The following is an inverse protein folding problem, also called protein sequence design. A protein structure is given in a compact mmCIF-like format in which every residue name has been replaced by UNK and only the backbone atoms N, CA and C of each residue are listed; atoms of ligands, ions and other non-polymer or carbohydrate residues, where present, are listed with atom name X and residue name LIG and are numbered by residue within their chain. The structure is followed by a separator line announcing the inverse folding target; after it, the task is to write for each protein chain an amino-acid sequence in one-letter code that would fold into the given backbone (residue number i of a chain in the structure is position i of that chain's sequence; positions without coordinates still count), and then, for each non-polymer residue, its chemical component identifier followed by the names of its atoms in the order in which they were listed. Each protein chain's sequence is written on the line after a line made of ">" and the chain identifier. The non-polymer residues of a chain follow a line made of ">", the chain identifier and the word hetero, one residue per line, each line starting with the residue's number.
data_IF_138527267111
#
_entry.id   IF_138527267111
#
_cell.length_a   1.000
_cell.length_b   1.000
_cell.length_c   1.000
_cell.angle_alpha   90.00
_cell.angle_beta   90.00
_cell.angle_gamma   90.00
#
_symmetry.space_group_name_H-M   'P 1'
#
loop_
_entity.id
_entity.type
_entity.pdbx_description
1 polymer ?
#
# COMPACT_ATOMS: atom_id res chain seq x y z
N UNK A 1 16.53 -36.44 3.72
CA UNK A 1 17.02 -35.09 4.60
C UNK A 1 15.37 -34.98 4.65
N UNK A 2 14.74 -34.70 5.83
CA UNK A 2 13.45 -33.92 5.93
C UNK A 2 13.49 -32.28 5.42
N UNK A 3 13.08 -32.10 4.54
CA UNK A 3 12.90 -30.47 4.34
C UNK A 3 11.90 -29.84 4.81
N UNK A 4 12.68 -29.26 5.51
CA UNK A 4 11.83 -28.27 6.91
C UNK A 4 10.95 -27.47 6.33
N UNK A 5 9.42 -27.51 6.56
CA UNK A 5 8.57 -26.50 6.15
C UNK A 5 8.93 -25.29 6.03
N UNK A 6 9.16 -24.52 5.03
CA UNK A 6 9.73 -23.32 4.77
C UNK A 6 8.55 -22.17 5.10
N UNK A 7 7.64 -22.56 5.09
CA UNK A 7 5.81 -21.43 5.19
C UNK A 7 5.28 -21.51 6.82
N UNK A 8 6.08 -22.78 7.61
CA UNK A 8 5.90 -22.63 9.15
C UNK A 8 6.81 -21.86 9.48
N UNK A 9 7.82 -21.55 9.20
CA UNK A 9 9.18 -21.24 9.43
C UNK A 9 9.01 -19.67 9.14
N UNK A 10 8.23 -19.26 8.23
CA UNK A 10 8.77 -17.57 8.16
C UNK A 10 7.37 -16.76 8.41
N UNK A 11 6.83 -17.99 9.55
CA UNK A 11 5.15 -17.41 10.00
C UNK A 11 5.71 -17.40 11.57
N UNK A 12 5.87 -18.74 12.25
CA UNK A 12 5.93 -18.97 13.69
C UNK A 12 7.16 -18.08 14.32
N UNK A 13 8.26 -18.10 13.19
CA UNK A 13 9.60 -17.60 13.56
C UNK A 13 9.94 -16.19 14.06
N UNK A 14 9.07 -14.99 13.27
CA UNK A 14 9.24 -14.00 13.75
C UNK A 14 8.60 -13.18 15.01
N UNK A 15 9.66 -12.43 15.80
CA UNK A 15 8.91 -12.11 17.16
C UNK A 15 9.56 -10.50 16.74
N UNK A 16 8.03 -9.91 17.23
CA UNK A 16 7.67 -8.36 16.71
C UNK A 16 8.82 -8.09 17.87
N UNK A 17 10.04 -6.88 17.61
CA UNK A 17 10.99 -7.06 18.29
C UNK A 17 10.86 -5.70 19.62
N UNK A 18 9.26 -5.40 19.58
CA UNK A 18 8.83 -4.23 20.70
C UNK A 18 8.05 -5.02 21.59
N UNK A 19 7.62 -6.47 20.87
CA UNK A 19 6.57 -7.00 21.37
C UNK A 19 7.36 -7.69 22.95
N UNK A 20 8.77 -7.89 22.65
CA UNK A 20 8.89 -8.33 24.13
C UNK A 20 9.28 -7.07 25.09
N UNK A 21 10.14 -6.17 24.98
CA UNK A 21 9.51 -4.88 25.67
C UNK A 21 8.16 -4.46 26.43
N UNK A 22 7.16 -4.52 25.43
CA UNK A 22 5.84 -4.89 26.09
C UNK A 22 5.27 -5.59 26.96
N UNK A 23 5.52 -6.91 26.38
CA UNK A 23 5.54 -8.22 27.38
C UNK A 23 6.23 -8.11 28.76
N UNK A 24 7.62 -7.55 28.98
CA UNK A 24 8.01 -7.22 30.05
C UNK A 24 7.47 -6.40 30.77
N UNK A 25 7.22 -4.90 30.16
CA UNK A 25 6.27 -4.12 31.17
C UNK A 25 4.78 -4.25 31.24
N UNK A 26 3.98 -5.08 30.84
CA UNK A 26 2.20 -5.66 30.95
C UNK A 26 2.92 -7.07 32.43
N UNK A 27 3.82 -7.77 31.91
CA UNK A 27 3.58 -8.49 32.82
C UNK A 27 4.66 -8.10 34.08
N UNK A 28 5.34 -7.29 34.53
CA UNK A 28 5.91 -6.97 35.23
C UNK A 28 4.49 -5.93 36.30
N UNK A 29 3.54 -5.26 35.76
CA UNK A 29 2.92 -4.06 36.31
C UNK A 29 2.02 -5.82 36.49
N UNK A 30 1.40 -6.73 35.96
CA UNK A 30 0.65 -7.75 36.67
C UNK A 30 1.17 -8.45 37.44
N UNK A 31 2.73 -8.79 37.66
CA UNK A 31 3.05 -9.19 38.36
C UNK A 31 3.22 -8.47 40.09
N UNK A 32 3.77 -7.41 39.99
CA UNK A 32 3.24 -6.29 41.07
C UNK A 32 2.11 -6.36 41.80
N UNK A 33 1.01 -6.07 40.47
CA UNK A 33 -0.54 -6.10 41.36
C UNK A 33 -1.04 -7.66 41.91
N UNK A 34 0.05 -8.38 41.13
CA UNK A 34 -0.47 -9.81 42.09
C UNK A 34 0.35 -10.19 43.19
N UNK A 35 1.65 -9.69 43.40
CA UNK A 35 1.99 -10.25 44.76
C UNK A 35 1.32 -9.02 46.12
N UNK A 36 0.95 -7.82 45.67
CA UNK A 36 0.22 -6.39 46.68
C UNK A 36 -1.45 -7.67 46.73
N UNK A 37 -2.15 -8.47 45.84
CA UNK A 37 -2.92 -8.91 46.31
C UNK A 37 -2.47 -9.91 47.39
N UNK A 38 -1.66 -10.85 46.44
CA UNK A 38 -0.89 -12.04 47.67
C UNK A 38 -1.30 -11.45 49.09
N UNK A 39 -0.40 -10.73 49.24
CA UNK A 39 0.10 -10.09 50.57
C UNK A 39 -1.18 -9.63 51.07
N UNK A 40 -1.85 -9.29 50.72
CA UNK A 40 -3.25 -8.36 51.41
C UNK A 40 -4.13 -10.08 51.54
N UNK A 41 -4.23 -11.09 50.94
CA UNK A 41 -5.09 -12.33 50.96
C UNK A 41 -4.53 -13.22 52.22
N UNK A 42 -2.91 -12.85 52.31
CA UNK A 42 -2.39 -13.62 53.19
C UNK A 42 -2.38 -12.96 55.04
N UNK A 43 -3.05 -11.36 54.92
CA UNK A 43 -3.72 -10.75 56.06
C UNK A 43 -4.94 -11.19 56.46
N UNK A 44 -5.43 -11.84 55.44
CA UNK A 44 -7.19 -11.79 55.35
C UNK A 44 -7.53 -12.51 54.14
N UNK A 45 -7.39 -13.97 54.50
CA UNK A 45 -7.69 -15.02 53.85
C UNK A 45 -9.57 -14.91 53.12
N UNK A 46 -10.15 -14.39 53.66
CA UNK A 46 -11.51 -14.65 53.37
C UNK A 46 -12.14 -13.20 52.08
N UNK A 47 -11.04 -12.16 51.81
CA UNK A 47 -11.05 -11.89 50.77
C UNK A 47 -10.74 -12.30 49.49
N UNK A 48 -10.02 -13.65 49.35
CA UNK A 48 -9.89 -14.70 48.56
C UNK A 48 -11.19 -15.08 47.87
N UNK A 49 -11.93 -14.79 48.40
CA UNK A 49 -13.26 -15.16 47.63
C UNK A 49 -14.28 -13.95 47.10
N UNK A 50 -13.38 -12.96 48.06
CA UNK A 50 -14.27 -11.36 47.56
C UNK A 50 -14.01 -11.04 45.65
N UNK A 51 -12.47 -11.27 45.49
CA UNK A 51 -11.67 -11.27 44.20
C UNK A 51 -10.75 -12.09 43.52
N UNK A 52 -11.06 -12.31 42.27
CA UNK A 52 -9.92 -12.64 41.18
C UNK A 52 -9.47 -11.93 40.89
N UNK A 53 -7.84 -12.06 40.75
CA UNK A 53 -7.18 -11.12 39.76
C UNK A 53 -7.41 -11.07 38.31
N UNK A 54 -7.85 -10.03 37.43
CA UNK A 54 -7.95 -10.08 36.48
C UNK A 54 -6.90 -10.68 35.61
N UNK A 55 -7.78 -11.59 34.92
CA UNK A 55 -6.55 -12.24 33.69
C UNK A 55 -6.27 -11.12 33.02
N UNK A 56 -4.66 -11.19 32.78
CA UNK A 56 -4.06 -10.16 31.88
C UNK A 56 -4.58 -10.55 30.51
N UNK A 57 -5.28 -9.56 30.06
CA UNK A 57 -5.56 -9.20 29.05
C UNK A 57 -4.62 -9.46 28.14
N UNK A 58 -4.43 -10.29 27.13
CA UNK A 58 -3.41 -11.19 26.30
C UNK A 58 -3.50 -10.26 25.46
N UNK A 59 -2.72 -9.16 24.68
CA UNK A 59 -1.96 -8.07 24.00
C UNK A 59 -2.09 -9.36 22.38
N UNK A 60 -2.30 -9.02 21.25
CA UNK A 60 -2.61 -9.85 20.53
C UNK A 60 -0.99 -9.58 19.90
N UNK A 61 -0.51 -10.76 19.59
CA UNK A 61 1.11 -11.52 19.43
C UNK A 61 1.63 -10.43 18.20
N UNK A 62 1.67 -9.35 17.74
CA UNK A 62 2.16 -8.97 16.38
C UNK A 62 3.44 -9.93 16.25
N UNK A 63 2.95 -10.58 15.23
CA UNK A 63 4.27 -11.32 14.49
C UNK A 63 5.09 -10.50 13.20
N UNK A 64 6.16 -10.87 13.49
CA UNK A 64 7.29 -10.19 11.96
C UNK A 64 6.91 -11.46 11.28
N UNK A 65 7.12 -11.36 9.52
CA UNK A 65 7.33 -12.69 8.93
C UNK A 65 8.76 -12.79 9.04
N UNK A 66 9.63 -13.87 8.92
CA UNK A 66 10.52 -13.98 8.84
C UNK A 66 10.91 -14.11 7.20
N UNK A 67 11.04 -13.05 6.23
CA UNK A 67 11.11 -13.35 5.04
C UNK A 67 12.61 -13.43 4.36
N UNK A 68 13.47 -13.64 5.30
CA UNK A 68 14.71 -13.42 4.79
C UNK A 68 15.12 -15.21 3.81
N UNK A 69 14.12 -15.72 5.08
CA UNK A 69 14.09 -17.75 4.26
C UNK A 69 13.69 -17.27 3.15
N UNK A 70 12.04 -16.76 2.70
CA UNK A 70 11.72 -16.87 1.09
C UNK A 70 12.81 -16.07 0.21
N UNK A 71 13.25 -14.90 0.77
CA UNK A 71 13.69 -14.21 -0.47
C UNK A 71 15.64 -15.35 -0.87
N UNK A 72 16.15 -15.83 0.66
CA UNK A 72 17.21 -16.96 0.16
C UNK A 72 16.90 -18.08 -0.88
N UNK A 73 14.97 -18.61 -0.63
CA UNK A 73 15.16 -19.43 -1.30
C UNK A 73 14.66 -18.51 -3.27
N UNK A 74 13.96 -17.40 -3.06
CA UNK A 74 14.27 -16.84 -4.49
C UNK A 74 15.50 -16.87 -5.15
N UNK A 75 16.37 -16.06 -4.48
CA UNK A 75 17.29 -15.91 -4.98
C UNK A 75 18.49 -17.28 -5.25
N UNK A 76 17.77 -18.05 -4.96
CA UNK A 76 18.69 -19.79 -5.27
C UNK A 76 17.91 -20.47 -6.38
N UNK A 77 16.68 -19.66 -7.20
CA UNK A 77 16.11 -19.86 -8.12
C UNK A 77 16.52 -18.95 -9.03
N UNK A 78 17.59 -17.84 -8.94
CA UNK A 78 17.67 -16.86 -9.92
C UNK A 78 18.72 -17.52 -11.21
N UNK A 79 18.42 -17.22 -12.12
CA UNK A 79 19.14 -17.80 -13.72
C UNK A 79 18.09 -19.26 -13.98
N UNK A 80 16.85 -19.29 -13.48
CA UNK A 80 15.96 -20.21 -14.14
C UNK A 80 14.55 -19.00 -14.64
N UNK A 81 13.87 -19.87 -15.71
CA UNK A 81 12.63 -19.34 -16.40
C UNK A 81 12.03 -19.37 -15.25
N UNK A 82 11.27 -18.09 -15.28
CA UNK A 82 10.11 -17.68 -14.31
C UNK A 82 8.50 -18.41 -14.33
N UNK A 83 8.49 -18.85 -15.51
CA UNK A 83 7.15 -20.00 -14.89
C UNK A 83 7.39 -21.41 -14.47
N UNK A 84 8.77 -21.91 -14.72
CA UNK A 84 8.76 -22.72 -13.27
C UNK A 84 9.17 -22.70 -12.10
N UNK A 85 9.63 -21.60 -11.83
CA UNK A 85 9.49 -21.18 -10.51
C UNK A 85 8.69 -20.87 -9.89
N UNK A 86 7.77 -20.07 -10.73
CA UNK A 86 6.49 -19.94 -10.13
C UNK A 86 5.26 -21.10 -10.02
N UNK A 87 5.82 -21.98 -10.92
CA UNK A 87 4.86 -23.00 -10.18
C UNK A 87 5.20 -23.75 -9.21
N UNK A 88 7.05 -24.02 -8.89
CA UNK A 88 7.47 -24.73 -7.72
C UNK A 88 7.10 -24.10 -6.63
N UNK A 89 7.09 -22.34 -6.69
CA UNK A 89 6.46 -21.33 -5.74
C UNK A 89 5.32 -21.54 -5.01
N UNK A 90 4.24 -21.89 -6.48
CA UNK A 90 2.77 -22.44 -6.04
C UNK A 90 2.28 -23.61 -5.15
N UNK A 91 3.69 -24.86 -5.69
CA UNK A 91 3.48 -25.82 -5.04
C UNK A 91 4.38 -25.87 -3.79
N UNK A 92 5.13 -25.31 -3.71
CA UNK A 92 5.81 -25.36 -2.11
C UNK A 92 5.20 -24.44 -1.21
N UNK A 93 4.72 -23.78 -1.68
CA UNK A 93 4.43 -22.65 -0.08
C UNK A 93 2.29 -22.48 -0.90
N UNK A 94 1.97 -23.91 -0.47
CA UNK A 94 0.33 -24.11 -0.87
C UNK A 94 -0.32 -22.90 -0.38
N UNK A 95 -0.63 -21.75 -1.68
CA UNK A 95 -1.81 -20.74 -1.95
C UNK A 95 -3.36 -21.05 -1.38
N UNK A 96 -3.24 -22.52 -1.24
CA UNK A 96 -5.11 -22.45 -0.53
C UNK A 96 -4.89 -22.84 0.95
N UNK A 97 -3.78 -22.71 1.66
CA UNK A 97 -3.52 -22.21 3.00
C UNK A 97 -3.63 -20.93 3.19
N UNK A 98 -3.93 -20.39 4.28
CA UNK A 98 -3.83 -19.10 5.08
C UNK A 98 -2.42 -18.79 4.99
N UNK A 99 -1.49 -19.65 5.60
CA UNK A 99 0.19 -19.18 5.32
C UNK A 99 0.63 -19.07 4.12
N UNK A 100 0.65 -19.96 3.50
CA UNK A 100 1.34 -19.85 1.93
C UNK A 100 0.23 -19.02 0.77
N UNK A 101 -0.46 -18.85 1.12
CA UNK A 101 -1.54 -17.63 0.72
C UNK A 101 -0.76 -15.96 1.15
N UNK A 102 -0.41 -15.94 2.17
CA UNK A 102 0.10 -14.46 2.97
C UNK A 102 1.28 -14.43 1.92
N UNK A 103 2.35 -15.76 2.53
CA UNK A 103 3.68 -15.87 1.83
C UNK A 103 3.90 -15.20 0.80
N UNK A 104 2.83 -16.53 -0.23
CA UNK A 104 2.83 -15.86 -1.99
C UNK A 104 2.86 -14.88 -2.05
N UNK A 105 1.52 -14.07 -2.38
CA UNK A 105 0.96 -13.04 -2.71
C UNK A 105 1.43 -11.97 -2.03
N UNK A 106 1.34 -11.93 -0.60
CA UNK A 106 1.59 -10.57 0.20
C UNK A 106 3.25 -10.21 0.27
N UNK A 107 3.67 -11.32 -0.31
CA UNK A 107 5.15 -10.89 0.08
C UNK A 107 6.15 -11.66 -1.00
N UNK A 108 6.03 -12.90 -1.54
CA UNK A 108 7.08 -12.97 -2.16
C UNK A 108 6.61 -12.68 -4.04
N UNK A 109 5.59 -12.84 -4.21
CA UNK A 109 5.35 -11.87 -5.75
C UNK A 109 5.62 -10.50 -5.73
N UNK A 110 5.42 -9.93 -4.35
CA UNK A 110 5.68 -8.84 -4.79
C UNK A 110 7.24 -8.45 -4.27
N UNK A 111 7.90 -9.14 -3.75
CA UNK A 111 9.25 -9.10 -4.38
C UNK A 111 10.05 -9.35 -5.65
N UNK A 112 9.29 -9.64 -6.46
CA UNK A 112 9.56 -9.71 -8.22
C UNK A 112 8.87 -9.39 -8.74
N UNK A 113 9.86 -8.05 -9.59
CA UNK A 113 9.12 -7.55 -10.13
C UNK A 113 8.41 -8.08 -11.67
N UNK A 114 7.22 -7.41 -12.07
CA UNK A 114 7.06 -8.32 -13.81
C UNK A 114 6.23 -7.69 -14.30
N UNK A 115 6.43 -7.45 -15.81
CA UNK A 115 5.86 -6.28 -16.72
C UNK A 115 6.76 -4.70 -16.44
N UNK A 116 6.25 -4.04 -17.40
CA UNK A 116 6.44 -2.73 -17.72
C UNK A 116 6.72 -2.10 -16.63
N UNK A 117 5.48 -1.68 -16.38
CA UNK A 117 4.65 -0.64 -15.25
C UNK A 117 5.27 -1.16 -13.96
N UNK A 118 6.82 -0.85 -13.20
CA UNK A 118 6.65 -0.89 -11.75
C UNK A 118 5.68 -0.23 -11.03
N UNK A 119 4.89 -0.16 -9.81
CA UNK A 119 4.71 0.11 -8.48
C UNK A 119 5.79 0.85 -7.89
N UNK A 120 6.18 2.24 -8.02
CA UNK A 120 6.85 3.30 -7.90
C UNK A 120 6.96 2.92 -6.26
N UNK A 121 6.29 2.20 -5.32
CA UNK A 121 5.87 2.36 -3.86
C UNK A 121 6.84 0.80 -3.82
N UNK A 122 6.78 0.07 -4.47
CA UNK A 122 7.40 -1.38 -4.15
C UNK A 122 8.67 -1.80 -4.15
N UNK A 123 9.36 -2.02 -3.35
CA UNK A 123 11.18 -2.33 -2.89
C UNK A 123 11.03 -3.87 -3.92
N UNK A 124 10.81 -3.88 -5.26
CA UNK A 124 11.06 -4.83 -5.70
C UNK A 124 12.54 -5.61 -5.40
N UNK A 125 12.82 -6.87 -5.05
CA UNK A 125 14.74 -7.64 -5.00
C UNK A 125 14.82 -8.82 -6.19
N UNK A 126 13.94 -8.56 -6.52
CA UNK A 126 14.16 -9.49 -8.06
C UNK A 126 13.04 -9.14 -8.97
N UNK A 127 13.32 -9.23 -10.50
CA UNK A 127 12.76 -9.11 -11.55
C UNK A 127 12.64 -10.57 -12.61
N UNK A 128 11.84 -10.10 -13.23
CA UNK A 128 12.00 -11.05 -14.70
C UNK A 128 12.47 -10.97 -15.80
N UNK A 129 13.79 -11.16 -16.01
CA UNK A 129 14.02 -10.41 -17.12
C UNK A 129 13.70 -10.33 -18.73
N UNK A 130 13.51 -9.74 -20.09
CA UNK A 130 13.09 -9.68 -21.14
C UNK A 130 13.32 -11.35 -21.98
N UNK A 131 13.96 -12.16 -21.28
CA UNK A 131 14.03 -13.58 -21.61
C UNK A 131 12.88 -14.65 -20.84
N UNK A 132 11.69 -13.81 -19.54
CA UNK A 132 11.46 -14.35 -18.76
C UNK A 132 12.19 -14.86 -18.05
N UNK A 133 13.48 -15.00 -17.68
CA UNK A 133 14.54 -15.38 -16.35
C UNK A 133 14.26 -14.65 -15.25
N UNK A 134 14.24 -15.33 -14.39
CA UNK A 134 14.61 -14.90 -12.54
C UNK A 134 15.76 -14.09 -12.54
N UNK A 135 15.90 -12.88 -12.43
CA UNK A 135 17.15 -12.24 -11.57
C UNK A 135 17.29 -11.69 -10.70
N UNK A 136 17.92 -11.58 -9.80
CA UNK A 136 18.79 -10.87 -8.59
C UNK A 136 18.69 -9.41 -9.05
N UNK A 137 17.57 -8.37 -8.54
CA UNK A 137 18.76 -7.11 -8.51
C UNK A 137 19.36 -6.71 -7.18
N UNK A 138 20.54 -5.74 -7.61
CA UNK A 138 21.42 -5.63 -6.85
C UNK A 138 20.83 -4.88 -5.15
N UNK A 139 21.77 -5.66 -4.15
CA UNK A 139 21.39 -5.12 -2.84
C UNK A 139 21.32 -3.25 -3.00
N UNK A 140 20.06 -2.62 -1.63
CA UNK A 140 20.66 -1.43 -1.95
C UNK A 140 19.89 -0.43 -2.99
N UNK A 141 19.67 -1.11 -4.47
CA UNK A 141 18.87 -0.33 -5.32
C UNK A 141 17.30 -1.24 -5.05
N UNK A 142 16.88 -1.33 -3.83
CA UNK A 142 15.30 -0.37 -4.50
C UNK A 142 15.17 0.25 -4.58
N UNK A 143 15.64 -0.07 -6.25
CA UNK A 143 14.94 0.97 -7.30
C UNK A 143 13.95 1.29 -6.59
N UNK A 144 13.42 2.83 -6.10
CA UNK A 144 12.46 3.48 -6.10
C UNK A 144 12.66 4.08 -7.40
N UNK A 145 11.17 3.67 -8.19
CA UNK A 145 11.54 4.04 -9.96
C UNK A 145 10.97 5.05 -9.43
N UNK A 146 11.97 6.24 -9.71
CA UNK A 146 11.22 7.50 -9.38
C UNK A 146 10.39 7.67 -9.99
N UNK A 147 9.43 7.98 -9.32
CA UNK A 147 7.74 8.74 -9.73
C UNK A 147 8.01 8.94 -11.16
N UNK A 148 7.20 8.56 -11.91
CA UNK A 148 7.47 8.76 -13.52
C UNK A 148 7.16 10.32 -13.05
N UNK A 149 7.73 11.20 -13.49
CA UNK A 149 7.46 12.82 -13.73
C UNK A 149 6.37 12.89 -14.22
N UNK A 150 5.43 12.85 -14.00
CA UNK A 150 4.36 13.18 -15.05
C UNK A 150 4.50 14.23 -16.24
N UNK A 151 4.63 13.45 -17.70
CA UNK A 151 5.18 14.42 -18.92
C UNK A 151 4.54 15.69 -18.49
N UNK A 152 5.50 16.94 -18.30
CA UNK A 152 5.01 18.51 -18.09
C UNK A 152 3.87 18.24 -19.13
N UNK A 153 2.78 18.80 -18.66
CA UNK A 153 1.82 19.28 -20.07
C UNK A 153 2.68 20.66 -21.09
N UNK A 154 2.21 20.44 -21.77
CA UNK A 154 2.51 21.79 -22.88
C UNK A 154 1.87 23.12 -22.11
N UNK A 155 2.73 24.31 -22.09
CA UNK A 155 2.77 25.22 -21.38
C UNK A 155 1.25 25.78 -22.18
N UNK A 156 0.80 25.41 -23.61
CA UNK A 156 -0.62 25.96 -23.83
C UNK A 156 -1.96 25.06 -23.47
N UNK A 157 -1.64 24.12 -22.55
CA UNK A 157 -2.51 23.27 -22.02
C UNK A 157 -3.30 24.52 -20.62
N UNK A 158 -1.99 25.33 -20.52
CA UNK A 158 -2.43 25.95 -18.35
C UNK A 158 -2.59 24.80 -17.59
N UNK A 159 -1.55 23.38 -17.95
CA UNK A 159 -2.33 22.58 -17.03
C UNK A 159 -3.22 21.71 -16.70
N UNK A 160 -4.19 22.09 -17.67
CA UNK A 160 -5.53 20.86 -17.99
C UNK A 160 -4.91 20.10 -18.66
N UNK A 161 -5.91 19.02 -18.46
CA UNK A 161 -5.90 18.13 -19.38
C UNK A 161 -7.44 17.71 -19.98
N UNK A 162 -7.01 17.39 -21.27
CA UNK A 162 -8.36 17.08 -22.31
C UNK A 162 -9.20 15.83 -22.35
N UNK A 163 -10.49 15.51 -22.42
CA UNK A 163 -11.08 14.76 -22.07
C UNK A 163 -12.76 15.07 -23.94
N UNK A 164 -12.85 14.18 -24.00
CA UNK A 164 -13.90 13.70 -24.87
C UNK A 164 -15.33 13.71 -23.85
N UNK A 165 -16.24 14.23 -23.82
CA UNK A 165 -17.36 14.62 -23.21
C UNK A 165 -18.61 15.12 -23.94
N UNK A 166 -19.67 14.02 -24.25
CA UNK A 166 -20.75 14.22 -24.92
C UNK A 166 -20.75 14.83 -26.03
N UNK A 167 -19.37 14.41 -26.62
CA UNK A 167 -19.44 14.63 -28.13
C UNK A 167 -18.67 15.65 -28.67
N UNK A 168 -18.21 16.56 -27.62
CA UNK A 168 -17.09 17.64 -27.37
C UNK A 168 -16.06 17.21 -26.27
N UNK A 169 -14.71 17.75 -26.87
CA UNK A 169 -13.89 18.34 -26.00
C UNK A 169 -13.48 18.99 -25.35
N UNK A 170 -13.59 19.07 -23.99
CA UNK A 170 -13.24 20.06 -22.93
C UNK A 170 -11.70 19.46 -22.08
N UNK A 171 -11.56 20.99 -21.57
CA UNK A 171 -10.58 20.87 -20.01
C UNK A 171 -10.82 20.93 -19.46
N UNK A 172 -10.28 19.60 -18.45
CA UNK A 172 -10.58 19.08 -16.98
C UNK A 172 -9.51 19.61 -16.26
N UNK A 173 -9.85 19.76 -15.18
CA UNK A 173 -8.86 20.22 -13.93
C UNK A 173 -9.77 19.59 -12.63
N UNK A 174 -8.59 19.61 -11.87
CA UNK A 174 -9.26 19.90 -9.96
C UNK A 174 -10.29 20.86 -10.04
N UNK A 175 -11.43 21.00 -9.51
CA UNK A 175 -12.39 22.35 -9.08
C UNK A 175 -12.01 22.69 -7.68
N UNK A 176 -11.65 23.46 -7.13
CA UNK A 176 -12.20 24.13 -5.80
C UNK A 176 -13.54 24.02 -5.13
N UNK A 177 -14.11 22.91 -3.89
CA UNK A 177 -15.34 23.03 -3.91
C UNK A 177 -15.55 24.28 -2.80
N UNK A 178 -14.39 24.63 -1.90
CA UNK A 178 -14.68 25.05 -0.27
C UNK A 178 -13.87 24.68 0.38
N UNK A 179 -13.65 25.65 2.00
CA UNK A 179 -13.25 25.19 3.09
C UNK A 179 -13.55 24.30 3.68
N UNK A 180 -12.51 23.14 4.19
CA UNK A 180 -13.09 21.49 4.77
C UNK A 180 -13.81 22.48 6.46
N UNK A 181 -14.75 22.37 7.06
CA UNK A 181 -15.05 22.57 8.06
C UNK A 181 -14.60 21.83 9.63
N UNK A 182 -13.80 20.44 8.81
CA UNK A 182 -13.85 19.48 9.56
C UNK A 182 -13.21 18.65 9.25
N UNK A 183 -11.79 19.22 9.30
CA UNK A 183 -10.59 18.47 8.39
C UNK A 183 -10.36 16.85 9.14
N UNK A 184 -10.53 17.28 10.32
CA UNK A 184 -10.24 15.65 11.15
C UNK A 184 -10.95 14.45 11.22
N UNK A 185 -12.72 14.88 10.99
CA UNK A 185 -13.38 13.87 10.49
C UNK A 185 -13.79 13.92 8.71
N UNK A 186 -13.55 14.51 8.14
CA UNK A 186 -13.63 14.73 6.83
C UNK A 186 -12.91 13.43 6.33
N UNK A 187 -13.46 12.54 5.06
CA UNK A 187 -13.34 11.26 4.45
C UNK A 187 -12.95 12.06 2.69
N UNK A 188 -13.21 13.28 2.26
CA UNK A 188 -12.79 13.81 1.51
C UNK A 188 -11.85 13.94 1.23
N UNK A 189 -11.24 13.88 0.06
CA UNK A 189 -9.81 14.47 -0.46
C UNK A 189 -9.57 16.33 -0.54
N UNK A 190 -8.74 16.36 0.19
CA UNK A 190 -8.04 17.68 0.82
C UNK A 190 -6.87 18.44 -0.30
N UNK A 191 -6.94 19.69 -0.68
CA UNK A 191 -6.09 19.66 -1.17
C UNK A 191 -5.32 21.38 -0.31
N UNK A 192 -4.18 21.07 0.20
CA UNK A 192 -3.62 22.20 1.13
C UNK A 192 -3.20 23.80 0.10
N UNK A 193 -4.13 24.83 0.24
CA UNK A 193 -3.97 25.84 -0.25
C UNK A 193 -2.65 26.80 0.39
N UNK A 194 -1.52 27.47 -0.14
CA UNK A 194 -0.83 28.29 0.33
C UNK A 194 -1.08 28.64 1.88
N UNK A 195 -2.27 29.67 1.86
CA UNK A 195 -2.73 29.91 2.95
C UNK A 195 -2.81 28.75 4.41
N UNK A 196 -2.76 27.73 3.96
CA UNK A 196 -2.69 26.17 4.95
C UNK A 196 -4.20 26.00 5.28
N UNK A 197 -5.38 26.50 4.49
CA UNK A 197 -6.76 25.99 4.85
C UNK A 197 -6.72 24.77 3.87
N UNK A 198 -7.18 24.05 4.34
CA UNK A 198 -7.33 22.78 3.85
C UNK A 198 -8.86 22.99 2.74
N UNK A 199 -8.57 22.63 1.39
CA UNK A 199 -10.11 22.59 0.64
C UNK A 199 -10.68 21.69 0.20
N UNK A 200 -11.55 21.08 0.28
CA UNK A 200 -12.41 20.47 -0.80
C UNK A 200 -12.54 20.15 -2.22
N UNK A 201 -11.64 19.25 -3.44
CA UNK A 201 -11.68 19.40 -4.70
C UNK A 201 -12.14 18.13 -5.39
N UNK A 202 -12.70 18.64 -5.78
CA UNK A 202 -13.18 17.25 -7.17
C UNK A 202 -12.02 17.21 -8.25
N UNK A 203 -11.90 16.01 -8.65
CA UNK A 203 -10.47 15.73 -9.68
C UNK A 203 -11.62 15.41 -10.84
N UNK A 204 -10.93 15.87 -11.93
CA UNK A 204 -11.65 15.51 -13.16
C UNK A 204 -12.81 16.36 -13.38
N UNK A 205 -12.79 17.59 -13.14
CA UNK A 205 -14.12 18.56 -13.28
C UNK A 205 -14.05 19.12 -14.48
N UNK A 206 -14.87 18.73 -15.49
CA UNK A 206 -15.24 19.49 -16.47
C UNK A 206 -15.15 21.43 -16.27
N UNK A 207 -14.15 21.86 -16.63
CA UNK A 207 -13.59 23.34 -16.51
C UNK A 207 -14.03 24.19 -17.77
N UNK A 208 -14.31 23.91 -18.77
CA UNK A 208 -13.99 24.59 -19.90
C UNK A 208 -14.41 23.92 -21.36
N UNK A 209 -15.09 24.32 -22.60
CA UNK A 209 -15.00 23.61 -23.41
C UNK A 209 -13.69 23.70 -24.46
N UNK A 210 -13.03 23.19 -25.04
CA UNK A 210 -12.28 23.18 -25.60
C UNK A 210 -12.17 24.02 -27.00
N UNK A 211 -11.57 25.07 -27.25
CA UNK A 211 -11.55 25.48 -28.96
C UNK A 211 -11.12 25.39 -29.73
N UNK A 212 -11.73 25.52 -30.88
CA UNK A 212 -11.30 24.97 -32.13
C UNK A 212 -9.70 25.09 -32.29
N UNK A 213 -8.83 26.01 -31.94
CA UNK A 213 -7.51 26.37 -31.86
C UNK A 213 -6.81 24.80 -30.98
N UNK A 214 -7.32 24.93 -29.80
CA UNK A 214 -6.88 23.80 -29.08
C UNK A 214 -7.14 22.31 -29.18
N UNK A 215 -8.23 22.45 -30.03
CA UNK A 215 -8.48 21.30 -30.70
C UNK A 215 -7.18 20.65 -31.87
N UNK A 216 -7.26 21.84 -32.72
CA UNK A 216 -6.48 21.75 -33.89
C UNK A 216 -5.15 21.38 -33.18
N UNK A 217 -4.31 22.14 -32.03
CA UNK A 217 -3.37 21.68 -31.09
C UNK A 217 -2.88 20.27 -30.43
N UNK A 218 -4.28 19.97 -30.11
CA UNK A 218 -4.85 18.36 -29.92
C UNK A 218 -4.02 17.60 -31.07
N UNK A 219 -4.87 17.63 -31.94
CA UNK A 219 -4.70 16.55 -32.74
C UNK A 219 -3.48 16.44 -33.79
N UNK A 220 -2.95 17.93 -33.58
CA UNK A 220 -1.83 18.01 -34.85
C UNK A 220 -0.49 17.35 -33.99
N UNK A 221 -0.85 17.12 -32.29
CA UNK A 221 0.30 16.93 -31.51
C UNK A 221 0.69 15.53 -31.71
N UNK A 222 2.13 15.35 -31.66
CA UNK A 222 3.01 14.03 -31.67
C UNK A 222 1.66 13.25 -30.56
N UNK A 223 2.41 11.69 -31.04
CA UNK A 223 1.25 11.30 -30.20
C UNK A 223 1.44 10.85 -28.23
N UNK A 224 2.94 10.44 -28.49
CA UNK A 224 3.28 11.06 -26.57
C UNK A 224 2.75 12.30 -26.08
N UNK A 225 2.66 13.42 -26.92
CA UNK A 225 2.64 14.60 -26.27
C UNK A 225 0.69 14.60 -25.70
N UNK A 226 -0.20 13.87 -27.01
CA UNK A 226 -1.28 13.97 -26.81
C UNK A 226 -1.93 12.89 -26.02
N UNK A 227 -0.95 11.50 -25.61
CA UNK A 227 -1.29 10.42 -24.30
C UNK A 227 -1.12 11.24 -23.55
N UNK A 228 0.23 12.35 -23.05
CA UNK A 228 0.00 13.10 -21.84
C UNK A 228 -0.73 14.05 -21.21
N UNK A 229 -1.59 14.60 -22.32
CA UNK A 229 -2.96 15.54 -22.14
C UNK A 229 -4.37 14.97 -22.11
N UNK A 230 -4.67 13.36 -22.88
CA UNK A 230 -5.47 12.98 -22.98
C UNK A 230 -6.19 12.14 -21.30
N UNK A 231 -7.12 13.26 -20.85
CA UNK A 231 -7.47 12.11 -19.59
C UNK A 231 -8.86 10.74 -19.77
N UNK A 232 -7.93 9.64 -19.10
CA UNK A 232 -8.28 8.36 -19.13
C UNK A 232 -9.66 8.40 -18.20
N UNK A 233 -9.64 8.85 -16.84
CA UNK A 233 -10.51 8.47 -16.32
C UNK A 233 -11.73 8.97 -15.98
N UNK A 234 -12.64 8.76 -15.07
CA UNK A 234 -14.21 9.21 -14.96
C UNK A 234 -14.01 10.64 -15.33
N UNK A 235 -14.52 11.72 -15.43
CA UNK A 235 -14.69 12.97 -15.61
C UNK A 235 -16.53 13.15 -14.43
N UNK A 236 -16.24 14.51 -14.05
CA UNK A 236 -17.21 14.86 -13.16
C UNK A 236 -17.73 16.11 -14.17
N UNK A 237 -18.91 16.20 -14.22
CA UNK A 237 -19.61 17.51 -14.82
C UNK A 237 -20.39 18.26 -13.44
N UNK A 238 -19.96 19.31 -13.71
CA UNK A 238 -20.42 20.33 -12.59
C UNK A 238 -21.94 20.47 -12.64
N UNK A 239 -22.74 20.59 -14.01
CA UNK A 239 -23.84 19.96 -13.51
C UNK A 239 -25.06 18.72 -12.88
N UNK A 240 -23.79 17.80 -12.68
CA UNK A 240 -24.24 16.84 -11.60
C UNK A 240 -24.77 16.76 -10.63
N UNK A 241 -26.11 17.49 -10.26
CA UNK A 241 -26.58 17.72 -8.92
C UNK A 241 -26.25 16.98 -7.94
N UNK A 242 -25.31 15.74 -8.31
CA UNK A 242 -24.96 14.72 -6.93
C UNK A 242 -24.06 15.94 -6.21
N UNK A 243 -23.07 16.64 -6.59
CA UNK A 243 -21.69 17.60 -6.33
C UNK A 243 -22.33 18.36 -5.51
N UNK A 244 -23.61 18.68 -5.37
CA UNK A 244 -23.98 19.88 -4.52
C UNK A 244 -24.49 19.67 -2.85
N UNK A 245 -24.04 18.19 -2.69
CA UNK A 245 -23.87 17.78 -1.44
C UNK A 245 -22.76 17.55 -0.98
#
# INVERSE_FOLDING_TARGET
>A
MARRDLSRTVIEGGRYRFAKFFRRADNAAARADARAWIDVVRVDPDLAEDRSLDRVIKRNRVFYDKLAVTRRWLRAQCGRPWDDVFSELMNRFDPRTIAGRHIVFDHMLRDVRRGLEPDPWHLYRFEVDDDGILRALPRGLGQRVPPRKSPKLPPWTDGFHAVMHAGRWWWIGDRIIGPCAQLTKCTCQHAYHPDGVARHYTRATLIRPMTPTDVGRLTSSPPRVRDAILWRGPVVDPADARLAR
#
